data_IF_306553899021
#
_entry.id   IF_306553899021
#
_cell.length_a   1.000
_cell.length_b   1.000
_cell.length_c   1.000
_cell.angle_alpha   90.00
_cell.angle_beta   90.00
_cell.angle_gamma   90.00
#
_symmetry.space_group_name_H-M   'P 1'
#
loop_
_entity.id
_entity.type
_entity.pdbx_description
1 polymer ?
#
# COMPACT_ATOMS: atom_id res chain seq x y z
N UNK A 1 -11.90 5.82 -9.66
CA UNK A 1 -11.14 6.44 -8.83
C UNK A 1 -10.71 7.31 -9.36
N UNK A 2 -9.95 8.53 -8.87
CA UNK A 2 -9.29 9.59 -9.30
C UNK A 2 -7.92 9.25 -8.78
N UNK A 3 -7.20 9.48 -9.86
CA UNK A 3 -5.56 9.93 -9.66
C UNK A 3 -5.57 11.35 -9.37
N UNK A 4 -4.56 11.26 -8.69
CA UNK A 4 -4.06 13.11 -8.05
C UNK A 4 -2.56 13.35 -8.27
N UNK A 5 -2.13 14.17 -8.58
CA UNK A 5 -0.58 14.64 -8.98
C UNK A 5 0.07 14.77 -7.16
N UNK A 6 1.38 15.06 -6.91
CA UNK A 6 1.77 15.09 -5.51
C UNK A 6 1.38 16.69 -5.21
N UNK A 7 1.34 17.23 -5.49
CA UNK A 7 1.39 18.44 -5.59
C UNK A 7 -0.26 19.01 -5.20
N UNK A 8 -1.26 18.41 -6.12
CA UNK A 8 -2.58 18.34 -5.28
C UNK A 8 -2.99 17.50 -4.40
N UNK A 9 -2.02 16.50 -4.11
CA UNK A 9 -2.38 15.20 -3.04
C UNK A 9 -2.07 16.49 -1.79
N UNK A 10 -0.81 17.06 -1.31
CA UNK A 10 -0.67 18.12 -1.05
C UNK A 10 -1.39 19.27 -0.09
N UNK A 11 -1.90 19.73 -1.21
CA UNK A 11 -2.65 20.47 -0.94
C UNK A 11 -3.90 20.30 -0.87
N UNK A 12 -4.92 19.19 -1.19
CA UNK A 12 -5.82 18.31 -0.74
C UNK A 12 -5.97 18.11 0.96
N UNK A 13 -4.62 17.51 1.01
CA UNK A 13 -4.02 17.22 2.59
C UNK A 13 -4.15 18.17 3.67
N UNK A 14 -4.08 19.83 2.66
CA UNK A 14 -3.83 20.99 4.34
C UNK A 14 -4.72 21.72 3.92
N UNK A 15 -5.67 21.52 2.94
CA UNK A 15 -6.72 22.38 2.82
C UNK A 15 -8.63 21.47 2.76
N UNK A 16 -8.44 20.81 2.62
CA UNK A 16 -9.34 19.76 2.59
C UNK A 16 -9.68 18.26 3.32
N UNK A 17 -8.38 18.86 4.42
CA UNK A 17 -8.49 17.73 5.27
C UNK A 17 -8.28 15.80 4.74
N UNK A 18 -7.35 15.74 3.86
CA UNK A 18 -7.60 14.57 3.20
C UNK A 18 -5.85 13.67 3.83
N UNK A 19 -6.68 12.73 3.81
CA UNK A 19 -5.48 11.66 4.96
C UNK A 19 -4.89 10.63 4.01
N UNK A 20 -3.25 10.70 3.81
CA UNK A 20 -2.78 10.34 3.12
C UNK A 20 -2.51 8.57 3.49
N UNK A 21 -2.85 7.69 3.44
CA UNK A 21 -2.85 6.32 3.67
C UNK A 21 -2.25 5.38 2.67
N UNK A 22 -1.16 5.34 3.37
CA UNK A 22 0.42 4.25 2.32
C UNK A 22 0.09 3.21 2.52
N UNK A 23 -0.10 2.70 1.50
CA UNK A 23 0.12 0.74 1.62
C UNK A 23 1.54 0.15 1.17
N UNK A 24 2.38 0.63 1.39
CA UNK A 24 3.67 0.63 1.57
C UNK A 24 4.32 -0.70 2.66
N UNK A 25 4.58 -1.30 3.03
CA UNK A 25 5.35 -2.26 3.91
C UNK A 25 5.76 -1.15 4.92
N UNK A 26 5.71 -1.46 5.77
CA UNK A 26 5.83 -0.76 7.33
C UNK A 26 7.18 -0.43 7.36
N UNK A 27 8.23 -1.60 7.11
CA UNK A 27 9.49 -0.54 6.89
C UNK A 27 9.55 0.74 5.90
N UNK A 28 9.28 0.47 4.93
CA UNK A 28 9.24 1.58 3.90
C UNK A 28 8.84 3.09 4.31
N UNK A 29 7.60 2.89 5.50
CA UNK A 29 7.19 4.27 5.54
C UNK A 29 7.99 4.71 6.93
N UNK A 30 8.65 3.36 8.10
CA UNK A 30 9.40 3.89 8.80
C UNK A 30 10.73 5.05 8.26
N UNK A 31 11.21 4.07 6.78
CA UNK A 31 12.29 5.12 6.48
C UNK A 31 11.66 6.55 6.04
N UNK A 32 10.42 6.39 5.19
CA UNK A 32 10.28 8.17 4.45
C UNK A 32 8.74 7.90 4.31
N UNK A 33 8.01 8.78 4.93
CA UNK A 33 6.80 8.93 4.51
C UNK A 33 6.13 10.58 4.47
N UNK A 34 5.12 11.26 3.97
CA UNK A 34 4.76 12.10 4.20
C UNK A 34 4.29 12.71 5.11
N UNK A 35 4.20 13.53 6.12
CA UNK A 35 4.19 13.97 7.49
C UNK A 35 2.40 13.85 7.56
N UNK A 36 1.82 13.40 8.27
CA UNK A 36 0.46 13.28 8.55
C UNK A 36 -0.11 12.08 8.00
N UNK A 37 0.72 11.37 7.24
CA UNK A 37 0.08 10.09 6.59
C UNK A 37 0.11 8.92 7.59
N UNK A 38 -0.87 8.21 6.97
CA UNK A 38 -1.07 6.59 8.27
C UNK A 38 -0.76 5.54 7.00
N UNK A 39 -0.24 5.13 7.71
CA UNK A 39 0.36 3.44 7.17
C UNK A 39 -0.65 2.15 7.66
N UNK A 40 -0.84 1.19 6.40
CA UNK A 40 -1.42 0.49 6.16
C UNK A 40 -0.92 -0.46 5.63
N UNK A 41 -0.48 -1.44 5.66
CA UNK A 41 0.56 -2.32 4.48
C UNK A 41 -0.43 -3.21 3.88
N UNK A 42 -0.52 -2.87 2.88
CA UNK A 42 -1.42 -4.63 1.87
C UNK A 42 -0.74 -5.67 1.53
N UNK A 43 0.97 -5.46 1.67
CA UNK A 43 1.47 -6.79 1.64
C UNK A 43 2.15 -6.45 2.91
N UNK A 44 2.33 -7.13 3.70
CA UNK A 44 3.63 -7.91 4.85
C UNK A 44 4.48 -8.53 4.87
N UNK A 45 5.48 -8.43 5.77
CA UNK A 45 6.49 -9.37 5.42
C UNK A 45 6.29 -10.70 6.07
N UNK A 46 5.92 -12.37 5.50
CA UNK A 46 5.82 -13.21 5.97
C UNK A 46 6.54 -13.29 7.32
N UNK A 47 5.01 -12.97 8.27
CA UNK A 47 5.59 -13.50 9.36
C UNK A 47 5.90 -14.68 10.34
N UNK A 48 4.52 -15.45 9.94
CA UNK A 48 4.46 -17.06 10.37
C UNK A 48 5.58 -18.25 9.93
N UNK A 49 5.59 -19.31 10.65
CA UNK A 49 7.04 -20.04 10.72
C UNK A 49 6.23 -21.33 10.36
N UNK A 50 4.93 -21.45 9.54
CA UNK A 50 4.97 -22.44 8.70
C UNK A 50 5.45 -23.43 8.15
N UNK A 51 4.88 -24.66 7.72
CA UNK A 51 6.06 -25.64 6.85
C UNK A 51 5.72 -25.11 5.14
N UNK A 52 4.81 -24.40 5.51
CA UNK A 52 4.35 -24.07 3.81
C UNK A 52 4.79 -22.52 3.87
N UNK A 53 4.86 -21.46 4.94
CA UNK A 53 5.98 -20.12 5.15
C UNK A 53 7.33 -20.44 4.97
N UNK A 54 7.99 -21.62 5.43
CA UNK A 54 9.17 -21.89 5.28
C UNK A 54 9.79 -22.22 4.22
N UNK A 55 8.76 -23.15 3.03
CA UNK A 55 8.85 -23.87 1.62
C UNK A 55 8.89 -22.37 0.81
N UNK A 56 7.99 -21.23 1.18
CA UNK A 56 8.00 -20.07 0.51
C UNK A 56 8.77 -18.90 0.69
N UNK A 57 9.39 -18.95 1.71
CA UNK A 57 10.70 -18.17 1.84
C UNK A 57 12.08 -19.13 1.22
N UNK A 58 11.93 -20.54 1.27
CA UNK A 58 13.14 -21.10 1.07
C UNK A 58 13.15 -21.12 -0.52
N UNK A 59 12.12 -20.77 -1.35
CA UNK A 59 11.79 -20.74 -2.77
C UNK A 59 12.01 -19.06 -2.96
N UNK A 60 11.89 -18.05 -2.34
CA UNK A 60 12.48 -16.51 -2.58
C UNK A 60 13.79 -16.32 -2.36
N UNK A 61 14.39 -16.94 -1.37
CA UNK A 61 15.79 -17.19 -1.06
C UNK A 61 16.42 -17.59 -2.30
N UNK A 62 15.81 -18.53 -3.06
CA UNK A 62 16.34 -19.33 -4.11
C UNK A 62 16.64 -18.30 -5.28
N UNK A 63 15.44 -16.95 -5.56
CA UNK A 63 15.68 -16.02 -6.36
C UNK A 63 16.03 -15.19 -5.74
N UNK A 64 17.02 -14.99 -4.58
CA UNK A 64 17.23 -13.83 -4.33
C UNK A 64 16.58 -12.96 -3.18
N UNK A 65 15.61 -13.41 -2.90
CA UNK A 65 14.29 -12.16 -2.61
C UNK A 65 14.23 -12.66 -1.01
N UNK A 66 14.87 -12.13 -0.25
CA UNK A 66 15.30 -12.62 1.35
C UNK A 66 13.90 -12.02 2.12
N UNK A 67 13.58 -10.67 1.49
CA UNK A 67 12.51 -10.26 1.78
C UNK A 67 10.95 -10.75 1.21
N UNK A 68 10.86 -11.80 1.01
CA UNK A 68 9.32 -12.52 1.01
C UNK A 68 8.41 -11.61 1.61
N UNK A 69 7.34 -11.07 0.80
CA UNK A 69 5.89 -10.20 1.31
C UNK A 69 4.50 -11.40 1.09
N UNK A 70 3.45 -11.49 1.86
CA UNK A 70 2.40 -11.72 1.49
C UNK A 70 0.85 -10.99 2.15
N UNK A 71 0.00 -11.61 0.89
CA UNK A 71 -1.11 -10.51 1.58
C UNK A 71 -1.28 -10.44 3.15
N UNK A 72 -1.51 -9.06 3.61
CA UNK A 72 -2.03 -8.69 4.42
C UNK A 72 -3.92 -8.71 5.05
N UNK A 73 -4.40 -10.36 5.32
CA UNK A 73 -5.72 -10.09 5.90
C UNK A 73 -6.15 -9.40 6.68
N UNK A 74 -5.90 -8.53 7.44
CA UNK A 74 -5.91 -7.96 8.57
C UNK A 74 -5.72 -6.44 8.04
N UNK A 75 -6.04 -5.97 6.64
CA UNK A 75 -5.88 -4.69 6.02
C UNK A 75 -6.73 -3.96 6.22
N UNK A 76 -7.85 -4.50 5.62
CA UNK A 76 -9.06 -3.66 6.08
C UNK A 76 -9.50 -3.46 7.01
N UNK A 77 -9.49 -4.20 8.27
CA UNK A 77 -9.79 -4.09 9.57
C UNK A 77 -8.37 -2.90 9.98
N UNK A 78 -7.83 -3.10 9.69
CA UNK A 78 -6.50 -2.04 10.23
C UNK A 78 -6.89 -0.37 9.55
N UNK A 79 -7.47 -0.57 8.56
CA UNK A 79 -8.11 0.72 8.03
C UNK A 79 -9.06 1.69 8.57
N UNK A 80 -10.05 0.16 8.90
CA UNK A 80 -11.81 1.03 9.75
C UNK A 80 -10.90 0.94 11.29
N UNK A 81 -10.02 0.29 11.57
CA UNK A 81 -9.75 0.91 13.01
C UNK A 81 -8.87 2.24 13.26
N UNK A 82 -8.39 2.65 12.09
CA UNK A 82 -7.52 4.33 11.67
C UNK A 82 -8.20 5.01 11.14
N UNK A 83 -9.49 5.01 10.28
CA UNK A 83 -9.90 5.96 9.78
C UNK A 83 -11.54 5.61 9.69
N UNK A 84 -11.82 6.79 9.83
CA UNK A 84 -13.47 7.22 9.92
C UNK A 84 -14.02 6.76 8.76
N UNK A 85 -15.39 5.76 8.30
CA UNK A 85 -15.68 5.93 6.84
C UNK A 85 -15.97 7.07 6.00
N UNK A 86 -15.93 7.91 6.80
CA UNK A 86 -16.75 9.31 5.93
C UNK A 86 -14.94 10.05 5.73
N UNK A 87 -14.00 9.33 5.98
CA UNK A 87 -12.38 10.56 5.95
C UNK A 87 -11.94 10.52 4.41
N UNK A 88 -11.82 11.43 3.71
CA UNK A 88 -11.57 11.29 2.57
C UNK A 88 -10.39 10.91 2.43
N UNK A 89 -9.88 9.75 1.82
CA UNK A 89 -8.80 9.15 1.82
C UNK A 89 -7.82 9.34 0.09
N UNK A 90 -6.49 9.85 0.52
CA UNK A 90 -5.70 9.70 -0.50
C UNK A 90 -4.90 8.29 -0.39
N UNK A 91 -4.94 7.01 -1.61
CA UNK A 91 -3.97 5.94 -1.28
C UNK A 91 -2.88 6.40 -1.97
N UNK A 92 -1.93 6.02 -1.52
CA UNK A 92 -0.25 6.07 -2.06
C UNK A 92 0.30 4.63 -2.22
N UNK A 93 1.05 4.44 -2.98
CA UNK A 93 1.93 3.06 -3.23
C UNK A 93 3.25 3.57 -3.71
N UNK A 94 4.28 2.70 -4.19
CA UNK A 94 5.96 2.57 -4.27
C UNK A 94 5.61 2.67 -5.82
N UNK A 95 4.63 2.04 -6.26
CA UNK A 95 5.09 2.13 -8.23
C UNK A 95 4.25 3.30 -8.61
N UNK A 96 3.10 3.40 -8.27
CA UNK A 96 2.36 4.43 -8.75
C UNK A 96 1.36 3.80 -9.92
N UNK A 97 0.39 4.21 -11.00
CA UNK A 97 -0.23 4.26 -12.31
C UNK A 97 -1.15 4.58 -12.09
N UNK A 98 -2.12 4.09 -12.73
CA UNK A 98 -3.51 4.40 -12.92
C UNK A 98 -4.64 3.60 -12.45
N UNK A 99 -5.67 3.74 -11.81
CA UNK A 99 -6.96 2.93 -11.51
C UNK A 99 -7.75 3.19 -12.60
N UNK A 100 -7.55 3.73 -13.82
CA UNK A 100 -8.66 4.22 -14.41
C UNK A 100 -8.67 2.60 -15.12
N UNK A 101 -10.17 2.40 -15.60
CA UNK A 101 -9.91 0.99 -16.31
C UNK A 101 -10.08 1.74 -18.06
N UNK A 102 -9.33 1.15 -18.72
CA UNK A 102 -9.28 0.87 -20.33
C UNK A 102 -9.95 -0.60 -20.55
N UNK A 103 -9.96 -0.74 -22.58
CA UNK A 103 -10.56 -1.99 -23.03
C UNK A 103 -9.50 -3.15 -22.87
N UNK A 104 -8.58 -3.08 -22.88
CA UNK A 104 -7.69 -3.65 -22.63
C UNK A 104 -7.17 -3.87 -21.25
N UNK A 105 -7.43 -3.24 -20.00
CA UNK A 105 -6.79 -3.42 -19.08
C UNK A 105 -8.00 -2.86 -17.89
N UNK A 106 -8.76 -3.45 -18.03
CA UNK A 106 -10.09 -3.55 -17.07
C UNK A 106 -10.29 -2.57 -15.66
N UNK A 107 -8.74 -3.21 -14.70
CA UNK A 107 -8.29 -2.76 -13.54
C UNK A 107 -7.28 -1.75 -13.73
N UNK A 108 -7.27 -1.58 -14.10
CA UNK A 108 -5.97 -0.13 -14.42
C UNK A 108 -4.93 -0.64 -15.08
N UNK A 109 -3.54 0.17 -14.65
CA UNK A 109 -1.99 -0.35 -14.97
C UNK A 109 -1.39 0.69 -14.00
N UNK A 110 -0.50 -0.38 -13.84
CA UNK A 110 0.81 -0.10 -12.90
C UNK A 110 1.68 0.56 -13.60
N UNK A 111 2.09 1.84 -13.13
CA UNK A 111 3.56 2.17 -13.68
C UNK A 111 4.63 1.51 -14.07
N UNK A 112 5.08 1.35 -14.61
CA UNK A 112 6.96 0.38 -14.74
C UNK A 112 7.63 1.64 -14.77
#
# INVERSE_FOLDING_TARGET
>A
VRSVDVKEALRLQNENNFVILDVRPEAEFKQAHPPGAVNVQIYRLIKEWTAWDIARRAAFAFFGIFAGTEENPEFIKSVEEKLDKDSKIIVACSAGGTMKPTQNLPDGKQSR
#
